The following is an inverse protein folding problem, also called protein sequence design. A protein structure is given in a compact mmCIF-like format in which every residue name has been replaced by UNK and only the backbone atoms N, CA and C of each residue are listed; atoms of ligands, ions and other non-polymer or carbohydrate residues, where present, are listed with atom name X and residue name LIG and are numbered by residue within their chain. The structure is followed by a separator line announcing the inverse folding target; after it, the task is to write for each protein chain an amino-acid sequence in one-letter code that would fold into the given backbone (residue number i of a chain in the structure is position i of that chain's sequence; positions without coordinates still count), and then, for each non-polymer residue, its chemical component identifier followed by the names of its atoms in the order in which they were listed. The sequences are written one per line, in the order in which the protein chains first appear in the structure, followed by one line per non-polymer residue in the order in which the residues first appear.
data_IF_321971162546
#
_entry.id   IF_321971162546
#
_cell.length_a   1.000
_cell.length_b   1.000
_cell.length_c   1.000
_cell.angle_alpha   90.00
_cell.angle_beta   90.00
_cell.angle_gamma   90.00
#
_symmetry.space_group_name_H-M   'P 1'
#
loop_
_entity.id
_entity.type
_entity.pdbx_description
1 polymer ?
#
# COMPACT_ATOMS: atom_id res chain seq x y z
N UNK A 1 -6.74 -24.22 -18.89
CA UNK A 1 -7.04 -22.88 -19.20
C UNK A 1 -7.84 -22.28 -17.95
N UNK A 2 -6.85 -21.27 -16.77
CA UNK A 2 -8.02 -20.64 -16.54
C UNK A 2 -8.60 -19.58 -16.59
N UNK A 3 -9.83 -19.55 -16.05
CA UNK A 3 -10.81 -18.83 -16.34
C UNK A 3 -10.31 -17.47 -15.97
N UNK A 4 -10.29 -16.52 -16.89
CA UNK A 4 -10.01 -14.77 -16.19
C UNK A 4 -10.78 -14.39 -15.80
N UNK A 5 -12.10 -14.59 -15.65
CA UNK A 5 -12.67 -14.35 -14.33
C UNK A 5 -12.32 -14.96 -13.02
N UNK A 6 -12.53 -15.95 -12.65
CA UNK A 6 -12.01 -16.58 -11.55
C UNK A 6 -10.59 -16.01 -11.50
N UNK A 7 -9.62 -15.92 -12.02
CA UNK A 7 -8.30 -15.10 -11.74
C UNK A 7 -8.07 -14.01 -10.78
N UNK A 8 -9.48 -13.18 -11.57
CA UNK A 8 -9.47 -12.04 -11.76
C UNK A 8 -9.97 -11.68 -10.09
N UNK A 9 -10.89 -12.39 -9.78
CA UNK A 9 -11.60 -12.83 -8.37
C UNK A 9 -10.55 -13.13 -7.53
N UNK A 10 -9.65 -14.18 -7.55
CA UNK A 10 -8.46 -14.50 -6.84
C UNK A 10 -7.64 -12.99 -6.43
N UNK A 11 -7.42 -12.22 -7.66
CA UNK A 11 -6.53 -11.23 -7.35
C UNK A 11 -7.13 -10.00 -6.26
N UNK A 12 -8.69 -10.13 -7.02
CA UNK A 12 -9.27 -8.74 -6.11
C UNK A 12 -9.11 -9.09 -4.48
N UNK A 13 -9.70 -10.61 -4.55
CA UNK A 13 -9.48 -10.70 -2.82
C UNK A 13 -8.51 -10.68 -2.11
N UNK A 14 -7.03 -10.84 -2.75
CA UNK A 14 -5.59 -10.91 -2.23
C UNK A 14 -5.51 -9.42 -2.35
N UNK A 15 -6.07 -8.30 -2.73
CA UNK A 15 -5.77 -6.80 -2.48
C UNK A 15 -6.41 -6.52 -1.60
N UNK A 16 -8.26 -6.82 -1.55
CA UNK A 16 -8.69 -6.52 -0.11
C UNK A 16 -8.15 -7.25 1.34
N UNK A 17 -7.33 -8.42 0.82
CA UNK A 17 -6.94 -8.85 2.25
C UNK A 17 -5.71 -7.79 2.72
N UNK A 18 -4.85 -7.34 1.74
CA UNK A 18 -3.94 -6.34 1.77
C UNK A 18 -4.27 -4.83 2.57
N UNK A 19 -5.11 -4.79 1.59
CA UNK A 19 -5.93 -3.26 2.53
C UNK A 19 -6.50 -3.58 3.75
N UNK A 20 -6.66 -4.04 4.10
CA UNK A 20 -7.78 -4.67 5.54
C UNK A 20 -6.63 -4.84 6.27
N UNK A 21 -5.61 -5.27 6.33
CA UNK A 21 -4.51 -5.40 6.69
C UNK A 21 -3.38 -4.64 7.21
N UNK A 22 -3.51 -3.41 6.14
CA UNK A 22 -2.75 -2.24 6.23
C UNK A 22 -3.65 -1.52 7.18
N UNK A 23 -5.12 -1.17 7.18
CA UNK A 23 -6.21 -0.29 7.99
C UNK A 23 -5.49 -1.22 9.24
N UNK A 24 -5.64 -2.47 9.81
CA UNK A 24 -5.33 -2.77 10.87
C UNK A 24 -4.15 -3.04 11.46
N UNK A 25 -2.97 -2.54 10.92
CA UNK A 25 -1.64 -2.29 11.17
C UNK A 25 -0.99 -3.74 11.35
N UNK A 26 -1.15 -4.27 10.97
CA UNK A 26 -0.59 -5.38 10.84
C UNK A 26 -0.24 -5.83 10.04
N UNK A 27 1.19 -5.24 10.41
CA UNK A 27 2.44 -5.50 9.29
C UNK A 27 2.70 -7.05 8.86
N UNK A 28 2.63 -7.64 9.80
CA UNK A 28 2.87 -9.75 9.43
C UNK A 28 1.83 -10.63 8.73
N UNK A 29 0.55 -9.39 8.34
CA UNK A 29 -0.69 -9.77 7.79
C UNK A 29 -0.49 -9.39 6.14
N UNK A 30 -0.03 -8.16 6.47
CA UNK A 30 0.28 -7.18 4.83
C UNK A 30 1.34 -8.46 4.28
N UNK A 31 2.44 -8.15 4.60
CA UNK A 31 3.75 -9.39 4.24
C UNK A 31 2.87 -10.30 3.91
N UNK A 32 2.40 -11.72 4.25
CA UNK A 32 1.58 -12.80 3.97
C UNK A 32 0.70 -12.41 3.05
N UNK A 33 0.34 -11.57 2.36
CA UNK A 33 -0.49 -11.07 1.11
C UNK A 33 0.43 -11.64 -0.18
N UNK A 34 1.75 -11.67 0.18
CA UNK A 34 2.65 -11.67 -1.09
C UNK A 34 2.93 -13.38 -1.18
N UNK A 35 3.40 -13.54 -2.23
CA UNK A 35 4.02 -14.77 -2.51
C UNK A 35 4.97 -15.12 -1.55
N UNK A 36 5.46 -16.38 -1.11
CA UNK A 36 6.56 -16.27 -0.21
C UNK A 36 7.52 -16.37 -0.96
N UNK A 37 8.70 -15.76 0.22
CA UNK A 37 10.16 -15.11 -0.88
C UNK A 37 10.23 -14.34 -2.30
N UNK A 38 8.79 -13.94 -2.36
CA UNK A 38 8.64 -13.14 -3.29
C UNK A 38 8.07 -11.53 -2.85
N UNK A 39 8.71 -10.86 -1.82
CA UNK A 39 8.21 -9.27 -1.41
C UNK A 39 8.94 -8.58 -1.94
N UNK A 40 8.17 -7.40 -2.50
CA UNK A 40 9.11 -6.78 -2.80
C UNK A 40 7.41 -5.01 -2.56
N UNK A 41 8.42 -4.00 -2.83
CA UNK A 41 7.36 -2.33 -2.63
C UNK A 41 8.49 -1.56 -3.60
N UNK A 42 7.75 -0.63 -3.90
CA UNK A 42 7.96 0.12 -4.93
C UNK A 42 7.82 1.63 -5.12
N UNK A 43 8.15 2.63 -5.07
CA UNK A 43 7.12 4.28 -5.33
C UNK A 43 8.56 5.18 -5.02
N UNK A 44 8.28 6.37 -5.50
CA UNK A 44 9.35 7.43 -6.19
C UNK A 44 9.82 8.04 -4.75
N UNK A 45 9.25 7.82 -3.26
CA UNK A 45 9.65 7.89 -2.53
C UNK A 45 10.80 7.25 -1.72
N UNK A 46 10.95 5.90 -2.12
CA UNK A 46 11.94 5.00 -1.55
C UNK A 46 13.11 4.72 -2.25
N UNK A 47 13.29 5.86 -3.23
CA UNK A 47 14.66 5.71 -3.99
C UNK A 47 14.63 4.60 -5.24
N UNK A 48 13.73 3.74 -4.79
CA UNK A 48 14.34 2.25 -5.56
C UNK A 48 13.31 0.94 -5.05
N UNK A 49 13.13 -0.04 -5.68
CA UNK A 49 12.68 -0.88 -5.15
C UNK A 49 13.07 -1.54 -3.74
N UNK A 50 12.57 -1.86 -2.65
CA UNK A 50 12.59 -2.66 -1.46
C UNK A 50 11.81 -3.76 -1.94
N UNK A 51 13.01 -5.00 -1.57
CA UNK A 51 12.90 -5.85 -1.71
C UNK A 51 13.36 -7.34 -0.53
N UNK A 52 12.27 -8.33 -0.45
CA UNK A 52 11.83 -9.18 0.43
C UNK A 52 11.79 -8.63 1.86
N UNK A 53 11.25 -9.57 3.32
CA UNK A 53 9.99 -9.24 4.33
C UNK A 53 10.80 -8.44 5.51
N UNK A 54 12.06 -8.54 5.02
CA UNK A 54 12.71 -7.75 6.10
C UNK A 54 12.78 -5.71 5.57
N UNK A 55 13.04 -5.81 4.49
CA UNK A 55 13.35 -4.43 4.27
C UNK A 55 11.89 -3.58 3.84
N UNK A 56 11.00 -4.32 3.58
CA UNK A 56 9.15 -3.96 2.90
C UNK A 56 9.03 -4.04 4.64
N UNK A 57 9.00 -5.15 5.52
CA UNK A 57 8.41 -5.02 6.68
C UNK A 57 8.91 -3.75 7.88
N UNK A 58 9.97 -3.08 7.51
CA UNK A 58 10.53 -2.22 8.08
C UNK A 58 10.11 -0.97 7.85
N UNK A 59 9.97 -0.36 6.46
CA UNK A 59 9.01 0.64 5.69
C UNK A 59 7.75 0.64 6.09
N UNK A 60 6.73 -0.49 6.11
CA UNK A 60 5.43 -0.77 6.91
C UNK A 60 5.21 -0.41 7.71
N UNK A 61 6.19 -0.76 8.52
CA UNK A 61 5.98 -0.27 10.11
C UNK A 61 6.39 1.23 10.58
N UNK A 62 7.04 1.09 9.86
CA UNK A 62 7.59 3.19 10.38
C UNK A 62 6.53 4.13 9.56
N UNK A 63 5.99 3.16 8.71
CA UNK A 63 5.15 4.22 7.71
C UNK A 63 3.59 4.27 8.31
N UNK A 64 3.14 3.04 8.83
CA UNK A 64 2.04 2.99 9.54
C UNK A 64 2.13 3.50 11.11
N UNK A 65 2.86 3.62 12.04
CA UNK A 65 3.13 4.15 12.75
C UNK A 65 3.37 6.06 12.50
N UNK A 66 4.04 6.38 11.41
CA UNK A 66 4.02 7.98 10.96
C UNK A 66 2.86 7.90 10.79
N UNK A 67 1.76 7.46 9.85
CA UNK A 67 0.34 7.45 9.54
C UNK A 67 -1.04 6.26 10.40
N UNK A 68 -1.46 6.51 11.45
CA UNK A 68 -2.10 5.28 12.07
C UNK A 68 -3.59 6.16 11.77
N UNK A 69 -4.55 5.34 12.54
CA UNK A 69 -6.17 5.19 12.29
C UNK A 69 -6.48 5.26 10.31
N UNK A 70 -5.48 4.66 10.06
CA UNK A 70 -5.84 4.57 8.30
C UNK A 70 -7.43 4.36 8.15
N UNK A 71 -7.64 4.81 6.99
CA UNK A 71 -8.42 4.30 6.36
C UNK A 71 -8.32 4.32 4.70
N UNK A 72 -8.78 3.52 4.01
CA UNK A 72 -8.77 3.45 2.48
C UNK A 72 -9.74 2.92 2.07
N UNK A 73 -10.01 3.84 1.07
CA UNK A 73 -11.37 3.46 0.09
C UNK A 73 -10.95 3.45 -1.12
N UNK A 74 -11.17 2.40 -1.82
CA UNK A 74 -11.29 2.16 -2.73
C UNK A 74 -11.99 2.80 -3.96
N UNK A 75 -11.54 3.91 -4.46
CA UNK A 75 -12.41 4.46 -5.34
C UNK A 75 -12.87 3.67 -6.93
N UNK A 76 -11.64 3.49 -7.53
CA UNK A 76 -11.37 2.19 -8.81
C UNK A 76 -10.72 1.36 -8.78
N UNK A 77 -11.08 -0.12 -9.20
CA UNK A 77 -10.13 -1.20 -9.27
C UNK A 77 -10.35 -1.32 -11.10
N UNK A 78 -8.63 -1.63 -11.69
CA UNK A 78 -8.88 -2.24 -12.95
C UNK A 78 -7.97 -3.11 -12.97
N UNK A 79 -8.48 -4.13 -13.85
CA UNK A 79 -7.50 -5.39 -14.20
C UNK A 79 -6.46 -4.99 -15.57
N UNK A 80 -5.63 -5.16 -15.53
CA UNK A 80 -4.58 -5.51 -16.60
C UNK A 80 -3.95 -7.43 -16.91
N UNK A 81 -3.19 -7.50 -17.55
CA UNK A 81 -3.00 -8.88 -17.83
C UNK A 81 -2.12 -9.32 -16.62
N UNK A 82 -1.47 -8.86 -15.68
CA UNK A 82 -0.53 -9.36 -14.78
C UNK A 82 -0.79 -8.13 -13.41
N UNK A 83 -1.47 -7.01 -13.79
CA UNK A 83 -2.17 -6.53 -12.33
C UNK A 83 -3.31 -6.03 -11.86
N UNK A 84 -3.42 -5.61 -10.55
CA UNK A 84 -4.26 -5.45 -10.19
C UNK A 84 -4.28 -3.50 -9.91
N UNK A 85 -5.11 -2.42 -10.82
CA UNK A 85 -4.71 -1.01 -10.78
C UNK A 85 -5.38 -0.54 -9.61
N UNK A 86 -5.69 -0.03 -8.28
CA UNK A 86 -6.52 0.68 -7.38
C UNK A 86 -6.43 2.40 -7.30
N UNK A 87 -7.47 2.84 -7.63
CA UNK A 87 -7.47 4.17 -7.11
C UNK A 87 -8.05 4.40 -5.81
N UNK A 88 -7.23 4.95 -4.94
CA UNK A 88 -7.31 4.82 -3.56
C UNK A 88 -7.43 6.71 -3.12
N UNK A 89 -8.26 6.56 -2.12
CA UNK A 89 -7.94 7.91 -0.95
C UNK A 89 -8.13 7.04 0.57
N UNK A 90 -6.90 7.68 0.77
CA UNK A 90 -6.62 7.69 1.75
C UNK A 90 -6.89 8.87 3.35
N UNK A 91 -7.04 8.22 4.96
CA UNK A 91 -7.38 9.37 5.46
C UNK A 91 -6.38 8.91 6.65
N UNK A 92 -5.77 9.46 7.11
CA UNK A 92 -5.07 9.25 8.79
C UNK A 92 -3.99 10.16 9.60
N UNK A 93 -4.14 9.49 10.93
CA UNK A 93 -3.74 10.55 11.66
C UNK A 93 -2.10 10.37 11.95
N UNK A 94 -1.46 11.75 11.83
CA UNK A 94 -0.16 11.94 11.80
C UNK A 94 0.25 11.70 13.59
N UNK A 95 1.38 10.48 13.63
CA UNK A 95 1.58 10.06 14.96
C UNK A 95 2.93 9.38 15.07
N UNK A 96 3.74 9.88 13.82
CA UNK A 96 5.29 9.82 14.16
C UNK A 96 5.33 10.43 12.84
N UNK A 97 7.13 10.59 13.01
CA UNK A 97 7.92 11.35 12.06
C UNK A 97 7.48 10.69 10.85
N UNK A 98 7.05 12.03 9.83
CA UNK A 98 6.91 11.52 8.70
C UNK A 98 7.93 12.03 7.49
N UNK A 99 8.69 11.90 6.55
CA UNK A 99 9.73 12.61 5.78
C UNK A 99 10.45 13.66 6.58
N UNK A 100 10.60 13.51 7.74
CA UNK A 100 11.36 14.94 8.53
C UNK A 100 10.53 15.87 9.92
N UNK A 101 9.32 15.43 9.31
CA UNK A 101 7.67 16.07 10.10
C UNK A 101 7.83 15.13 11.46
N UNK A 102 7.60 15.96 12.33
CA UNK A 102 7.37 15.62 13.69
C UNK A 102 6.21 15.42 14.36
N UNK A 103 5.58 14.21 14.84
CA UNK A 103 4.07 13.79 14.74
C UNK A 103 3.57 15.58 14.87
N UNK A 104 2.14 15.39 14.37
CA UNK A 104 1.12 16.79 14.59
C UNK A 104 0.22 16.65 14.86
N UNK A 105 -0.34 15.17 14.77
CA UNK A 105 -1.61 14.93 15.66
C UNK A 105 -2.81 15.46 14.62
N UNK A 106 -2.27 15.93 13.27
CA UNK A 106 -3.39 15.92 12.22
C UNK A 106 -4.45 14.66 11.39
N UNK A 107 -5.26 15.03 11.15
CA UNK A 107 -5.67 14.19 10.21
C UNK A 107 -5.43 14.78 8.78
N UNK A 108 -4.89 13.85 7.94
CA UNK A 108 -4.52 14.02 7.05
C UNK A 108 -5.29 13.29 5.90
N UNK A 109 -5.85 13.68 4.63
CA UNK A 109 -6.46 13.22 3.37
C UNK A 109 -5.53 13.13 1.87
N UNK A 110 -5.46 12.13 1.33
CA UNK A 110 -4.78 11.71 0.17
C UNK A 110 -5.14 11.12 -0.89
N UNK A 111 -4.81 11.30 -1.99
CA UNK A 111 -4.83 10.06 -3.14
C UNK A 111 -3.59 9.22 -3.28
N UNK A 112 -3.91 7.94 -3.94
CA UNK A 112 -2.99 7.15 -3.64
C UNK A 112 -3.54 6.38 -5.19
N UNK A 113 -2.63 6.05 -6.37
CA UNK A 113 -2.62 4.95 -6.82
C UNK A 113 -1.73 3.82 -6.91
N UNK A 114 -2.42 2.51 -6.29
CA UNK A 114 -1.75 1.29 -6.01
C UNK A 114 -1.70 0.61 -6.87
N UNK A 115 -0.38 -0.44 -7.58
CA UNK A 115 -0.03 -0.90 -8.74
C UNK A 115 -0.02 -2.27 -7.69
N UNK A 116 -0.92 -3.24 -7.91
CA UNK A 116 -0.73 -4.75 -7.36
C UNK A 116 -0.50 -5.85 -8.28
N UNK A 117 1.02 -6.05 -8.65
CA UNK A 117 1.93 -6.68 -9.90
C UNK A 117 1.62 -8.28 -9.13
N UNK A 118 1.23 -9.44 -10.13
CA UNK A 118 0.60 -10.96 -10.30
C UNK A 118 1.33 -11.32 -11.08
N UNK A 119 1.98 -12.90 -10.86
CA UNK A 119 2.38 -13.21 -11.60
C UNK A 119 1.02 -15.02 -11.32
N UNK A 120 0.54 -14.67 -12.26
CA UNK A 120 -0.55 -15.61 -11.71
C UNK A 120 -1.82 -15.34 -10.64
N UNK A 121 -2.08 -16.05 -9.74
CA UNK A 121 -2.80 -15.70 -8.45
C UNK A 121 -1.34 -15.14 -7.52
N UNK A 122 -0.31 -15.00 -7.92
CA UNK A 122 0.67 -14.76 -6.95
C UNK A 122 1.00 -13.41 -6.75
N UNK A 123 1.04 -12.55 -5.46
CA UNK A 123 1.18 -10.97 -5.83
C UNK A 123 3.00 -10.60 -5.51
N UNK A 124 3.38 -10.42 -6.25
CA UNK A 124 5.11 -10.23 -5.86
C UNK A 124 5.41 -8.46 -5.60
N UNK A 125 4.80 -8.02 -6.22
CA UNK A 125 5.11 -6.17 -5.53
C UNK A 125 3.83 -5.46 -5.73
N UNK A 126 3.83 -4.16 -4.67
CA UNK A 126 2.83 -3.28 -4.59
C UNK A 126 3.94 -2.36 -4.97
N UNK A 127 3.25 -1.60 -5.74
CA UNK A 127 3.89 -0.40 -6.41
C UNK A 127 2.77 1.04 -6.42
N UNK A 128 3.16 2.22 -5.44
CA UNK A 128 2.38 3.21 -4.95
C UNK A 128 3.37 4.37 -5.48
N UNK A 129 2.26 5.06 -5.88
CA UNK A 129 2.36 6.61 -6.45
C UNK A 129 1.16 7.64 -5.87
N UNK A 130 1.73 8.74 -5.43
CA UNK A 130 1.19 9.82 -4.58
C UNK A 130 2.03 10.76 -4.57
N UNK A 131 1.29 11.79 -4.40
CA UNK A 131 1.91 13.47 -3.92
C UNK A 131 2.05 13.81 -2.65
N UNK A 132 3.42 13.67 -2.41
CA UNK A 132 3.89 13.66 -0.77
C UNK A 132 3.48 14.81 -0.85
N UNK A 133 4.17 16.29 -1.43
CA UNK A 133 3.32 17.60 -1.26
C UNK A 133 2.14 17.84 -0.82
N UNK A 134 1.58 17.10 -1.23
CA UNK A 134 0.20 16.91 -0.25
C UNK A 134 -0.23 17.27 0.96
N UNK A 135 0.26 15.83 1.23
CA UNK A 135 0.36 15.39 2.46
C UNK A 135 1.71 16.37 3.25
N UNK A 136 2.49 16.76 2.84
CA UNK A 136 3.30 17.79 3.77
C UNK A 136 2.76 19.38 3.88
N UNK A 137 2.07 19.56 2.93
CA UNK A 137 1.02 20.76 2.93
C UNK A 137 0.00 21.13 4.51
N UNK A 138 -0.40 19.42 4.18
CA UNK A 138 -1.31 19.65 5.51
C UNK A 138 -0.88 19.21 6.48
N UNK A 139 0.34 19.29 6.80
CA UNK A 139 0.98 18.73 8.28
C UNK A 139 1.92 20.02 8.34
N UNK A 140 2.39 20.52 7.79
CA UNK A 140 2.46 22.25 7.68
C UNK A 140 1.98 23.69 7.58
N UNK A 141 0.76 23.17 7.17
CA UNK A 141 -0.40 24.04 7.00
C UNK A 141 -0.77 25.16 7.61
#
# INVERSE_FOLDING_TARGET
MTDTSHLRSIREQVVQRHIAAEEDGDVAAVLRTFAPGRVSYSGDTLGGDLIGDHAVGAMLTAGLAAMSDLKIEILRLHHAEDAVITELRLASTHTADFDGIPATGRRVTYHMCAVFRFDGADLWQEAVYYDIATIKAQLTG
#
